data_IF_140889753175
#
_entry.id   IF_140889753175
#
_cell.length_a   1.000
_cell.length_b   1.000
_cell.length_c   1.000
_cell.angle_alpha   90.00
_cell.angle_beta   90.00
_cell.angle_gamma   90.00
#
_symmetry.space_group_name_H-M   'P 1'
#
loop_
_entity.id
_entity.type
_entity.pdbx_description
1 polymer ?
#
# COMPACT_ATOMS: atom_id res chain seq x y z
N UNK A 1 4.53 11.78 4.50
CA UNK A 1 4.87 10.73 3.84
C UNK A 1 4.79 11.68 2.17
N UNK A 2 5.09 10.59 0.99
CA UNK A 2 5.85 11.45 -0.10
C UNK A 2 4.69 12.37 -0.82
N UNK A 3 3.62 11.53 -1.24
CA UNK A 3 2.27 11.78 -1.65
C UNK A 3 1.26 12.69 -0.58
N UNK A 4 1.75 12.71 0.74
CA UNK A 4 0.80 13.81 1.19
C UNK A 4 1.35 15.01 0.90
N UNK A 5 2.05 15.46 0.33
CA UNK A 5 2.41 16.85 -0.17
C UNK A 5 2.86 16.96 -1.83
N UNK A 6 3.01 16.11 -2.46
CA UNK A 6 3.85 15.74 -3.75
C UNK A 6 2.54 14.89 -4.77
N UNK A 7 2.79 15.59 -5.83
CA UNK A 7 1.51 15.11 -6.38
C UNK A 7 2.64 14.03 -7.70
N UNK A 8 1.97 12.87 -7.75
CA UNK A 8 2.87 11.92 -8.57
C UNK A 8 1.39 11.19 -9.50
N UNK A 9 1.35 10.72 -10.89
CA UNK A 9 0.56 10.15 -11.54
C UNK A 9 -0.72 9.12 -10.55
N UNK A 10 0.46 8.33 -10.24
CA UNK A 10 -0.48 6.94 -9.11
C UNK A 10 0.65 5.87 -8.17
N UNK A 11 -0.05 5.59 -7.55
CA UNK A 11 0.63 4.79 -6.75
C UNK A 11 0.25 2.98 -6.85
N UNK A 12 1.36 2.50 -6.85
CA UNK A 12 0.92 0.87 -6.62
C UNK A 12 1.21 0.45 -4.72
N UNK A 13 0.71 0.27 -4.16
CA UNK A 13 0.97 -0.10 -2.80
C UNK A 13 1.21 -1.39 -2.53
N UNK A 14 2.15 -2.45 -2.08
CA UNK A 14 2.37 -3.70 -1.77
C UNK A 14 2.41 -4.05 -0.16
N UNK A 15 1.41 -4.84 0.74
CA UNK A 15 1.77 -5.19 1.74
C UNK A 15 2.06 -3.82 2.47
N UNK A 16 0.80 -2.77 2.52
CA UNK A 16 0.85 -1.63 2.88
C UNK A 16 0.61 -1.77 4.63
N UNK A 17 0.98 -0.73 5.50
CA UNK A 17 0.52 -0.83 6.94
C UNK A 17 0.55 0.57 7.52
N UNK A 18 -0.50 0.84 8.27
CA UNK A 18 -0.45 1.85 9.13
C UNK A 18 0.10 2.40 10.45
N UNK A 19 0.81 1.50 10.84
CA UNK A 19 1.64 1.44 12.31
C UNK A 19 3.34 1.13 12.05
N UNK A 20 3.72 1.33 13.05
CA UNK A 20 5.02 0.86 13.26
C UNK A 20 5.37 -1.16 13.33
N UNK A 21 4.15 -1.27 13.56
CA UNK A 21 4.02 -2.70 13.99
C UNK A 21 4.55 -3.30 15.49
N UNK A 22 4.95 -2.26 15.87
CA UNK A 22 5.90 -2.03 16.95
C UNK A 22 7.13 -2.77 16.99
N UNK A 23 7.99 -2.36 16.37
CA UNK A 23 9.20 -2.54 15.47
C UNK A 23 9.75 -0.98 15.87
N UNK A 24 10.91 -1.41 16.61
CA UNK A 24 11.58 -0.45 17.41
C UNK A 24 12.22 0.54 16.00
N UNK A 25 12.48 -0.23 14.80
CA UNK A 25 13.67 0.37 13.93
C UNK A 25 12.52 1.39 12.52
N UNK A 26 11.08 0.80 12.28
CA UNK A 26 10.01 1.27 11.87
C UNK A 26 9.34 2.22 12.86
N UNK A 27 9.50 2.35 14.17
CA UNK A 27 9.56 3.80 15.03
C UNK A 27 10.27 4.85 14.65
N UNK A 28 11.57 4.29 14.84
CA UNK A 28 12.35 5.66 14.32
C UNK A 28 12.61 5.86 12.85
N UNK A 29 11.67 5.30 11.90
CA UNK A 29 11.63 5.74 10.51
C UNK A 29 10.98 7.25 10.28
N UNK A 30 10.06 7.33 11.80
CA UNK A 30 8.93 8.58 11.49
C UNK A 30 8.19 8.39 10.88
N UNK A 31 8.02 7.49 9.93
CA UNK A 31 6.91 7.28 9.07
C UNK A 31 5.67 7.20 9.82
N UNK A 32 5.53 6.52 11.32
CA UNK A 32 4.10 6.17 12.08
C UNK A 32 3.73 7.21 12.64
N UNK A 33 4.89 7.95 13.37
CA UNK A 33 4.69 8.75 14.62
C UNK A 33 3.21 10.17 14.35
N UNK A 34 2.59 10.22 13.49
CA UNK A 34 1.60 11.16 13.02
C UNK A 34 0.71 10.15 12.39
N UNK A 35 -0.86 11.03 12.48
CA UNK A 35 -2.06 10.43 11.52
C UNK A 35 -1.87 10.19 9.98
N UNK A 36 -2.35 9.46 9.93
CA UNK A 36 -2.32 9.61 7.75
C UNK A 36 -2.90 10.76 7.21
N UNK A 37 -2.47 11.41 6.27
CA UNK A 37 -3.41 11.81 5.53
C UNK A 37 -4.06 11.84 4.33
N UNK A 38 -5.23 11.13 4.69
CA UNK A 38 -5.63 10.45 3.62
C UNK A 38 -6.09 11.47 2.72
N UNK A 39 -6.80 12.27 2.69
CA UNK A 39 -7.60 13.20 1.31
C UNK A 39 -6.45 14.04 1.17
N UNK A 40 -5.18 13.93 1.76
CA UNK A 40 -3.71 14.57 0.88
C UNK A 40 -3.35 13.68 0.28
N UNK A 41 -3.41 12.70 0.46
CA UNK A 41 -2.14 11.09 -0.64
C UNK A 41 -3.29 10.74 -2.09
N UNK A 42 -4.91 11.30 -1.46
CA UNK A 42 -5.72 10.61 -2.62
C UNK A 42 -6.36 12.64 -3.67
N UNK A 43 -5.88 13.04 -3.16
CA UNK A 43 -5.83 14.41 -3.78
C UNK A 43 -4.55 14.90 -4.78
N UNK A 44 -3.30 13.73 -4.32
CA UNK A 44 -2.26 14.14 -5.01
C UNK A 44 -1.44 13.10 -6.33
N UNK A 45 -3.17 11.96 -6.39
CA UNK A 45 -2.87 11.13 -7.40
C UNK A 45 -4.01 10.70 -8.13
N UNK A 46 -3.69 9.95 -9.07
CA UNK A 46 -4.55 10.74 -10.02
C UNK A 46 -5.40 8.76 -10.04
N UNK A 47 -4.88 7.60 -9.56
CA UNK A 47 -5.11 6.25 -9.58
C UNK A 47 -3.82 5.86 -8.22
N UNK A 48 -4.61 4.86 -7.56
CA UNK A 48 -4.38 4.27 -6.01
C UNK A 48 -4.45 2.84 -6.16
N UNK A 49 -3.69 1.83 -6.89
CA UNK A 49 -3.74 0.26 -6.02
C UNK A 49 -3.26 -0.41 -5.62
N UNK A 50 -3.86 -0.96 -4.27
CA UNK A 50 -2.99 -1.76 -3.05
C UNK A 50 -3.39 -3.32 -3.73
N UNK A 51 -2.07 -4.07 -3.45
CA UNK A 51 -2.40 -5.64 -3.44
C UNK A 51 -1.88 -5.65 -1.56
N UNK A 52 -2.79 -6.88 -1.40
CA UNK A 52 -2.50 -7.27 -0.13
C UNK A 52 -3.04 -8.51 -0.05
N UNK A 53 -2.29 -9.76 1.30
CA UNK A 53 -2.48 -10.82 1.24
C UNK A 53 -3.16 -11.34 2.79
N UNK A 54 -3.58 -11.97 3.03
CA UNK A 54 -4.62 -12.30 4.36
C UNK A 54 -3.63 -13.49 5.21
N UNK A 55 -2.43 -13.79 4.34
CA UNK A 55 -1.64 -14.59 5.35
C UNK A 55 -0.51 -14.16 5.06
N UNK A 56 -0.27 -12.61 5.22
CA UNK A 56 0.61 -12.12 5.44
C UNK A 56 1.56 -11.71 6.97
N UNK A 57 2.69 -12.61 7.26
CA UNK A 57 3.36 -12.83 8.12
C UNK A 57 3.89 -11.94 9.37
N UNK A 58 4.20 -10.69 8.48
CA UNK A 58 4.75 -9.37 8.99
C UNK A 58 3.36 -8.37 9.42
N UNK A 59 2.53 -8.42 8.32
CA UNK A 59 1.28 -7.51 8.60
C UNK A 59 -0.15 -7.87 8.83
N UNK A 60 -0.55 -7.12 9.70
CA UNK A 60 -1.71 -7.94 9.98
C UNK A 60 -2.98 -6.86 8.94
N UNK A 61 -3.65 -8.10 8.15
CA UNK A 61 -4.67 -8.04 7.17
C UNK A 61 -5.55 -6.76 7.22
N UNK A 62 -5.99 -6.29 8.54
CA UNK A 62 -6.45 -5.64 9.13
C UNK A 62 -6.07 -3.98 8.86
N UNK A 63 -4.86 -3.80 9.08
CA UNK A 63 -3.97 -2.75 8.74
C UNK A 63 -3.66 -2.49 7.29
N UNK A 64 -4.08 -3.48 6.65
CA UNK A 64 -3.81 -3.32 5.14
C UNK A 64 -4.99 -3.21 4.37
N UNK A 65 -5.95 -3.79 5.01
CA UNK A 65 -7.55 -2.65 4.76
C UNK A 65 -7.81 -1.37 5.52
N UNK A 66 -6.89 -0.85 6.40
CA UNK A 66 -7.47 0.38 6.66
C UNK A 66 -6.45 1.21 5.70
N UNK A 67 -5.23 1.28 5.35
CA UNK A 67 -4.52 1.64 4.49
C UNK A 67 -5.95 1.98 2.92
N UNK A 68 -6.08 0.71 2.71
CA UNK A 68 -7.40 0.39 1.03
C UNK A 68 -8.42 1.39 1.53
N UNK A 69 -9.01 1.42 3.07
CA UNK A 69 -10.41 2.24 3.51
C UNK A 69 -9.87 3.57 3.46
N UNK A 70 -8.87 4.31 3.85
CA UNK A 70 -8.55 5.47 4.04
C UNK A 70 -8.32 5.88 2.50
N UNK A 71 -7.02 5.13 1.37
CA UNK A 71 -6.60 5.88 0.32
C UNK A 71 -7.96 5.64 -0.70
N UNK A 72 -8.95 4.64 -0.41
CA UNK A 72 -9.96 4.53 -1.24
C UNK A 72 -9.42 3.74 -2.90
N UNK A 73 -8.09 3.08 -2.24
CA UNK A 73 -7.41 2.28 -3.49
C UNK A 73 -8.28 1.01 -4.16
N UNK A 74 -8.04 1.22 -5.18
CA UNK A 74 -8.54 -0.62 -6.19
C UNK A 74 -7.59 -1.63 -4.72
N UNK A 75 -8.60 -2.65 -4.22
CA UNK A 75 -7.54 -3.41 -3.65
C UNK A 75 -8.01 -4.75 -4.20
N UNK A 76 -6.65 -5.20 -4.53
CA UNK A 76 -6.55 -6.71 -5.02
C UNK A 76 -5.81 -7.47 -3.32
N UNK A 77 -7.22 -8.52 -3.10
CA UNK A 77 -7.00 -9.05 -1.92
C UNK A 77 -6.40 -10.15 -2.27
N UNK A 78 -5.46 -11.20 -1.55
CA UNK A 78 -4.97 -12.56 -1.75
C UNK A 78 -5.23 -13.34 -0.59
N UNK A 79 -5.18 -14.68 -1.20
CA UNK A 79 -5.27 -15.71 0.64
C UNK A 79 -3.83 -16.27 0.67
N UNK A 80 -3.05 -15.92 -0.13
CA UNK A 80 -1.81 -17.11 -0.14
C UNK A 80 -0.34 -16.89 -0.90
N UNK A 81 -0.51 -15.05 -0.87
CA UNK A 81 0.62 -14.43 -1.77
C UNK A 81 1.91 -13.87 -0.43
N UNK A 82 1.40 -14.09 0.68
CA UNK A 82 2.38 -13.63 2.20
C UNK A 82 2.97 -12.29 2.32
N UNK A 83 4.02 -11.84 2.36
CA UNK A 83 4.65 -10.44 2.14
C UNK A 83 4.84 -10.23 1.19
N UNK A 84 4.38 -10.95 0.00
CA UNK A 84 5.04 -10.87 -1.11
C UNK A 84 6.53 -11.10 -2.12
N UNK A 85 7.30 -11.90 -1.05
CA UNK A 85 8.62 -11.57 -0.90
C UNK A 85 8.98 -13.26 -1.15
N UNK A 86 8.20 -14.77 -1.25
CA UNK A 86 8.45 -15.74 -1.71
C UNK A 86 8.19 -15.93 -2.86
N UNK A 87 8.42 -14.90 -4.00
CA UNK A 87 7.90 -15.62 -5.38
C UNK A 87 8.66 -14.63 -5.99
N UNK A 88 9.37 -15.32 -7.34
CA UNK A 88 10.04 -14.46 -8.26
C UNK A 88 9.40 -13.97 -8.91
N UNK A 89 8.51 -13.87 -9.17
CA UNK A 89 8.04 -12.73 -10.41
C UNK A 89 5.98 -12.05 -9.55
N UNK A 90 5.87 -11.29 -9.84
CA UNK A 90 4.45 -10.46 -9.60
C UNK A 90 3.84 -10.02 -10.75
N UNK A 91 3.67 -11.15 -11.93
CA UNK A 91 2.59 -10.45 -13.42
C UNK A 91 1.56 -9.99 -13.08
N UNK A 92 0.73 -9.71 -11.87
CA UNK A 92 -0.22 -8.69 -11.95
C UNK A 92 -0.23 -7.54 -11.47
N UNK A 93 0.92 -7.32 -10.84
CA UNK A 93 1.50 -5.63 -10.64
C UNK A 93 1.74 -5.24 -12.48
N UNK A 94 2.49 -6.00 -13.20
CA UNK A 94 2.90 -5.40 -14.11
C UNK A 94 1.72 -5.49 -15.15
N UNK A 95 0.65 -5.98 -15.14
CA UNK A 95 -1.00 -5.93 -15.80
C UNK A 95 -1.73 -4.64 -14.98
N UNK A 96 -1.54 -4.83 -13.75
CA UNK A 96 -2.40 -3.53 -13.53
C UNK A 96 -1.70 -1.97 -14.20
N UNK A 97 0.02 -2.33 -13.73
CA UNK A 97 0.41 -0.42 -14.60
C UNK A 97 0.36 -0.31 -15.93
N UNK A 98 0.73 -1.13 -17.00
CA UNK A 98 -0.15 -1.72 -18.50
C UNK A 98 -1.13 -0.93 -18.24
N UNK A 99 -2.36 -1.52 -18.03
CA UNK A 99 -3.56 -1.04 -17.92
C UNK A 99 -4.01 0.43 -17.00
N UNK A 100 -3.36 1.01 -16.24
CA UNK A 100 -3.37 2.31 -15.73
C UNK A 100 -2.33 3.16 -16.82
N UNK A 101 -1.40 2.95 -17.54
CA UNK A 101 -0.66 3.69 -18.18
C UNK A 101 -1.39 3.77 -19.76
N UNK A 102 -2.59 2.50 -20.49
CA UNK A 102 -2.94 2.82 -21.37
C UNK A 102 -4.00 3.67 -21.72
N UNK A 103 -4.63 4.78 -20.01
CA UNK A 103 -5.81 5.53 -20.35
C UNK A 103 -5.12 6.71 -20.61
#
# INVERSE_FOLDING_TARGET
RFAERFPVLGLILVSACVTDLGDPQEAESGYYNRPWEWESIKKNTNWIVQFGSKDDPLIDFGEQKQVAEGTKSEFHQFDNKGHFNQQDTFPEIVKVIKDKLRN
#
